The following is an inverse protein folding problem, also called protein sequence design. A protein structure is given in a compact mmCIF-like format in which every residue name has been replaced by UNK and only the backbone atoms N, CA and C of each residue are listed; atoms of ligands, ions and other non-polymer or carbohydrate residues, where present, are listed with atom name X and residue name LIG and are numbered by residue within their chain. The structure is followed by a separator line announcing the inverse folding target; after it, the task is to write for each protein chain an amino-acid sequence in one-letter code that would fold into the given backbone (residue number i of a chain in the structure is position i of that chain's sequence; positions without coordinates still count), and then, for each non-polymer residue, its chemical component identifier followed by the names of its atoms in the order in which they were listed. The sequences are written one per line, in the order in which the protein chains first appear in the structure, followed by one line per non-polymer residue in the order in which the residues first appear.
data_IF_836380467289
#
_entry.id   IF_836380467289
#
_cell.length_a   1.000
_cell.length_b   1.000
_cell.length_c   1.000
_cell.angle_alpha   90.00
_cell.angle_beta   90.00
_cell.angle_gamma   90.00
#
_symmetry.space_group_name_H-M   'P 1'
#
loop_
_entity.id
_entity.type
_entity.pdbx_description
1 polymer ?
#
# COMPACT_ATOMS: atom_id res chain seq x y z
N UNK A 1 9.76 2.89 7.39
CA UNK A 1 10.01 1.65 7.69
C UNK A 1 10.61 0.67 6.39
N UNK A 2 9.01 0.72 5.63
CA UNK A 2 9.57 0.10 4.40
C UNK A 2 11.02 0.17 3.58
N UNK A 3 11.09 1.70 3.59
CA UNK A 3 12.32 2.08 2.72
C UNK A 3 13.88 1.23 3.45
N UNK A 4 13.72 1.47 5.12
CA UNK A 4 14.81 0.57 5.79
C UNK A 4 14.97 -0.62 5.62
N UNK A 5 13.32 -1.51 5.35
CA UNK A 5 14.04 -3.12 4.98
C UNK A 5 14.48 -3.09 3.52
N UNK A 6 14.04 -2.07 2.69
CA UNK A 6 14.52 -2.68 1.50
C UNK A 6 15.85 -2.41 0.93
N UNK A 7 16.52 -1.39 2.02
CA UNK A 7 18.54 -1.19 1.88
C UNK A 7 18.89 -2.27 2.70
N UNK A 8 18.45 -2.72 3.84
CA UNK A 8 18.48 -4.05 4.36
C UNK A 8 18.92 -5.33 3.86
N UNK A 9 18.13 -5.73 2.10
CA UNK A 9 18.53 -7.10 1.92
C UNK A 9 19.48 -7.03 1.11
N UNK A 10 20.16 -6.09 0.38
CA UNK A 10 21.25 -6.27 -0.31
C UNK A 10 22.37 -6.31 0.76
N UNK A 11 22.33 -5.40 2.02
CA UNK A 11 23.36 -5.51 3.09
C UNK A 11 23.23 -6.56 3.91
N UNK A 12 22.25 -7.23 4.10
CA UNK A 12 21.86 -7.59 5.00
C UNK A 12 22.53 -9.71 4.34
N UNK A 13 22.40 -9.75 3.19
CA UNK A 13 22.73 -10.76 1.96
C UNK A 13 24.19 -11.36 2.40
N UNK A 14 24.83 -9.52 2.37
CA UNK A 14 26.50 -9.89 2.18
C UNK A 14 26.92 -10.21 3.63
N UNK A 15 26.41 -10.32 4.79
CA UNK A 15 26.48 -10.32 5.89
C UNK A 15 25.94 -11.56 6.60
N UNK A 16 25.15 -12.38 6.39
CA UNK A 16 24.16 -13.22 7.32
C UNK A 16 23.74 -13.91 6.16
N UNK A 17 23.75 -13.56 5.13
CA UNK A 17 22.99 -14.62 4.42
C UNK A 17 21.38 -14.97 3.83
N UNK A 18 20.90 -16.13 3.74
CA UNK A 18 19.24 -16.34 3.29
C UNK A 18 18.58 -15.33 4.96
N UNK A 19 18.92 -15.98 5.89
CA UNK A 19 17.92 -15.65 7.13
C UNK A 19 18.11 -14.05 7.36
N UNK A 20 18.92 -13.37 6.83
CA UNK A 20 18.69 -11.68 7.56
C UNK A 20 17.79 -11.34 5.92
N UNK A 21 17.48 -12.07 4.67
CA UNK A 21 16.68 -11.56 3.71
C UNK A 21 15.35 -11.80 4.36
N UNK A 22 15.19 -12.94 4.95
CA UNK A 22 13.81 -13.27 5.61
C UNK A 22 13.50 -12.68 6.58
N UNK A 23 13.92 -12.44 7.14
CA UNK A 23 13.42 -11.57 8.21
C UNK A 23 12.94 -10.02 7.92
N UNK A 24 13.90 -9.62 6.97
CA UNK A 24 13.74 -8.39 6.22
C UNK A 24 12.22 -8.09 5.24
N UNK A 25 12.23 -9.63 4.61
CA UNK A 25 11.15 -9.60 3.97
C UNK A 25 9.83 -9.68 4.50
N UNK A 26 10.05 -10.23 6.07
CA UNK A 26 8.66 -10.57 7.12
C UNK A 26 8.31 -8.88 7.47
N UNK A 27 9.52 -8.11 7.52
CA UNK A 27 9.08 -6.50 8.11
C UNK A 27 8.75 -6.24 6.79
N UNK A 28 9.06 -6.30 5.54
CA UNK A 28 8.78 -5.62 4.63
C UNK A 28 6.92 -5.98 4.66
N UNK A 29 6.70 -6.79 4.47
CA UNK A 29 5.41 -7.51 4.64
C UNK A 29 4.09 -7.38 5.32
N UNK A 30 4.79 -6.89 6.90
CA UNK A 30 3.70 -6.17 8.07
C UNK A 30 3.75 -4.87 7.79
N UNK A 31 4.63 -3.81 7.41
CA UNK A 31 4.52 -2.68 6.67
C UNK A 31 3.59 -2.44 5.66
N UNK A 32 4.04 -3.55 3.92
CA UNK A 32 2.61 -3.42 3.39
C UNK A 32 1.40 -3.32 3.78
N UNK A 33 1.09 -4.37 4.55
CA UNK A 33 -0.19 -4.64 5.40
C UNK A 33 -0.82 -3.19 5.65
N UNK A 34 -0.04 -2.86 6.57
CA UNK A 34 -0.67 -1.35 6.87
C UNK A 34 -0.48 -0.51 6.15
N UNK A 35 -0.41 -0.41 5.04
CA UNK A 35 -0.77 0.65 3.74
C UNK A 35 -1.95 0.16 3.50
N UNK A 36 -2.66 -0.84 3.30
CA UNK A 36 -4.27 -0.95 3.13
C UNK A 36 -4.86 0.00 3.52
N UNK A 37 -4.29 -0.36 5.66
CA UNK A 37 -5.59 0.52 6.39
C UNK A 37 -5.74 2.03 6.31
N UNK A 38 -4.09 2.77 6.21
CA UNK A 38 -4.05 4.02 6.20
C UNK A 38 -4.62 4.29 4.51
N UNK A 39 -5.04 3.89 3.67
CA UNK A 39 -5.55 4.32 2.33
C UNK A 39 -6.88 4.52 2.84
N UNK A 40 -7.59 3.34 3.63
CA UNK A 40 -9.25 3.33 4.19
C UNK A 40 -9.10 4.43 4.67
N UNK A 41 -8.44 4.49 6.05
CA UNK A 41 -8.76 5.96 6.52
C UNK A 41 -8.39 7.18 5.98
N UNK A 42 -7.80 7.37 4.91
CA UNK A 42 -7.40 8.46 4.39
C UNK A 42 -8.57 8.50 3.58
N UNK A 43 -8.50 7.68 2.31
CA UNK A 43 -10.12 7.89 1.90
C UNK A 43 -11.60 8.22 2.44
N UNK A 44 -11.75 7.79 3.79
CA UNK A 44 -12.74 8.27 4.68
C UNK A 44 -12.72 9.86 5.09
N UNK A 45 -11.50 10.11 5.48
CA UNK A 45 -11.23 11.62 5.98
C UNK A 45 -11.54 12.77 5.14
N UNK A 46 -10.55 12.30 4.00
CA UNK A 46 -10.69 13.71 2.83
C UNK A 46 -11.41 13.47 1.68
N UNK A 47 -12.25 12.20 1.73
CA UNK A 47 -13.12 11.71 0.49
C UNK A 47 -14.72 12.58 0.96
N UNK A 48 -15.30 13.41 0.40
CA UNK A 48 -16.35 13.71 0.55
C UNK A 48 -17.29 11.96 0.24
N UNK A 49 -18.84 12.03 0.83
CA UNK A 49 -19.23 10.72 1.90
C UNK A 49 -19.47 9.98 -0.07
N UNK A 50 -20.66 10.60 -0.95
CA UNK A 50 -20.36 10.68 -2.37
C UNK A 50 -20.15 9.98 -3.50
N UNK A 51 -18.71 10.84 -3.27
CA UNK A 51 -17.28 10.06 -4.08
C UNK A 51 -16.07 9.30 -3.84
N UNK A 52 -16.69 8.60 -1.91
CA UNK A 52 -15.74 8.02 -1.68
C UNK A 52 -14.99 6.99 -2.32
N UNK A 53 -15.97 6.30 -2.54
CA UNK A 53 -15.68 5.16 -3.97
C UNK A 53 -14.56 5.48 -4.68
N UNK A 54 -14.76 6.65 -5.54
CA UNK A 54 -13.89 7.28 -6.58
C UNK A 54 -12.53 7.51 -6.20
N UNK A 55 -12.41 8.07 -4.81
CA UNK A 55 -11.31 8.42 -4.49
C UNK A 55 -10.38 7.41 -3.94
N UNK A 56 -11.14 5.93 -3.66
CA UNK A 56 -10.18 5.25 -3.27
C UNK A 56 -10.17 4.21 -4.82
N UNK A 57 -10.41 4.42 -5.53
CA UNK A 57 -10.32 4.04 -6.91
C UNK A 57 -9.25 4.88 -7.13
N UNK A 58 -9.56 5.98 -7.35
CA UNK A 58 -8.07 7.07 -7.85
C UNK A 58 -7.03 6.63 -7.09
N UNK A 59 -6.62 6.37 -5.96
CA UNK A 59 -6.23 6.06 -4.97
C UNK A 59 -5.06 4.64 -4.70
N UNK A 60 -6.02 3.96 -5.24
CA UNK A 60 -5.80 2.31 -5.53
C UNK A 60 -4.32 2.32 -7.64
N UNK A 61 -4.97 3.12 -7.91
CA UNK A 61 -4.20 3.66 -9.41
C UNK A 61 -2.61 3.69 -8.96
N UNK A 62 -2.13 3.91 -8.00
CA UNK A 62 -0.77 3.95 -7.34
C UNK A 62 -0.16 2.27 -7.54
N UNK A 63 -0.73 1.41 -7.50
CA UNK A 63 -0.11 0.28 -7.30
C UNK A 63 0.13 -0.30 -8.79
N UNK A 64 -0.37 -0.12 -9.77
CA UNK A 64 -0.07 -0.36 -11.13
C UNK A 64 1.36 0.84 -11.57
N UNK A 65 1.10 2.32 -11.34
CA UNK A 65 1.75 2.93 -11.47
C UNK A 65 3.48 2.51 -10.62
N UNK A 66 3.46 2.06 -9.73
CA UNK A 66 4.72 1.35 -9.02
C UNK A 66 4.71 0.29 -9.72
N UNK A 67 4.44 -0.46 -9.92
CA UNK A 67 4.24 -1.72 -11.25
C UNK A 67 5.45 -0.83 -12.18
N UNK A 68 5.06 -0.20 -12.97
CA UNK A 68 5.17 0.21 -14.85
C UNK A 68 6.66 1.35 -14.38
N UNK A 69 7.21 1.28 -13.34
CA UNK A 69 8.45 2.20 -13.25
C UNK A 69 9.43 0.87 -12.39
N UNK A 70 8.67 -0.26 -11.68
CA UNK A 70 9.64 -0.38 -10.99
C UNK A 70 10.35 -2.32 -11.90
N UNK A 71 9.21 -2.06 -12.92
CA UNK A 71 10.24 -3.80 -13.72
C UNK A 71 10.92 -3.39 -14.36
N UNK A 72 10.60 -2.08 -15.38
CA UNK A 72 11.80 -2.06 -16.41
C UNK A 72 13.41 -1.43 -15.43
N UNK A 73 13.40 -0.86 -14.81
CA UNK A 73 14.51 -0.35 -13.58
C UNK A 73 14.72 -1.41 -13.51
N UNK A 74 14.20 -3.26 -12.96
CA UNK A 74 14.32 -4.03 -12.77
C UNK A 74 15.80 -5.18 -13.47
N UNK A 75 14.72 -4.52 -14.68
CA UNK A 75 15.46 -5.01 -15.89
C UNK A 75 16.54 -4.78 -16.54
N UNK A 76 16.41 -3.27 -16.63
CA UNK A 76 17.66 -2.52 -16.95
C UNK A 76 18.91 -2.88 -15.98
N UNK A 77 18.68 -2.75 -14.47
CA UNK A 77 20.07 -3.00 -13.46
C UNK A 77 20.18 -4.46 -13.67
N UNK A 78 19.61 -5.75 -14.31
CA UNK A 78 19.59 -7.22 -13.88
C UNK A 78 20.61 -7.10 -15.19
N UNK A 79 20.67 -6.21 -16.34
CA UNK A 79 21.37 -6.74 -17.67
C UNK A 79 23.14 -5.73 -16.97
N UNK A 80 23.15 -4.66 -15.92
CA UNK A 80 24.09 -3.76 -15.85
C UNK A 80 24.99 -4.90 -14.91
N UNK A 81 26.30 -4.13 -14.47
CA UNK A 81 27.34 -4.97 -14.02
C UNK A 81 27.04 -4.79 -12.16
N UNK A 82 25.91 -3.82 -12.10
CA UNK A 82 26.02 -3.30 -10.74
C UNK A 82 24.78 -4.58 -10.20
N UNK A 83 24.35 -5.52 -11.15
CA UNK A 83 23.16 -6.46 -10.22
C UNK A 83 22.35 -6.03 -9.89
N UNK A 84 21.61 -7.07 -9.08
CA UNK A 84 20.42 -6.65 -8.68
C UNK A 84 20.36 -6.14 -7.80
N UNK A 85 21.33 -5.76 -7.46
CA UNK A 85 21.48 -5.19 -5.59
C UNK A 85 21.01 -3.31 -6.14
N UNK A 86 21.30 -2.64 -7.51
CA UNK A 86 21.05 -1.42 -7.43
C UNK A 86 20.08 -0.98 -8.18
N UNK A 87 18.79 -2.12 -8.21
CA UNK A 87 17.12 -2.23 -8.05
C UNK A 87 16.85 -1.22 -6.98
N UNK A 88 17.19 -1.97 -5.30
CA UNK A 88 16.92 -1.79 -4.34
C UNK A 88 17.45 -0.73 -3.69
N UNK A 89 19.05 -0.33 -3.86
CA UNK A 89 19.44 1.15 -3.38
C UNK A 89 18.56 2.19 -4.59
N UNK A 90 18.31 2.17 -5.74
CA UNK A 90 17.50 3.24 -6.40
C UNK A 90 16.02 3.33 -5.93
N UNK A 91 15.35 2.08 -5.55
CA UNK A 91 14.04 2.26 -5.07
C UNK A 91 14.00 2.75 -3.56
N UNK A 92 14.93 2.35 -2.99
CA UNK A 92 15.38 3.12 -1.57
C UNK A 92 15.20 4.65 -1.88
N UNK A 93 16.08 5.13 -2.50
CA UNK A 93 16.52 6.62 -2.67
C UNK A 93 15.11 7.27 -3.11
N UNK A 94 14.58 6.78 -3.86
CA UNK A 94 13.58 6.98 -4.22
C UNK A 94 12.51 7.16 -3.49
N UNK A 95 11.78 6.50 -2.90
CA UNK A 95 10.99 5.89 -1.90
C UNK A 95 11.30 7.52 -0.36
N UNK A 96 12.55 6.99 -0.18
CA UNK A 96 13.32 8.49 1.07
C UNK A 96 13.05 9.69 0.36
N UNK A 97 12.78 9.73 -0.50
CA UNK A 97 12.46 11.45 -1.48
C UNK A 97 11.03 11.36 -1.30
N UNK A 98 10.10 10.66 -1.94
CA UNK A 98 8.83 10.66 -1.57
C UNK A 98 8.22 10.80 -0.23
N UNK A 99 9.11 10.12 0.59
CA UNK A 99 8.21 9.98 1.93
C UNK A 99 9.09 11.54 2.92
N UNK A 100 9.87 12.11 2.21
CA UNK A 100 10.58 13.05 2.76
C UNK A 100 9.29 14.21 2.49
N UNK A 101 9.10 14.50 0.78
CA UNK A 101 8.10 15.28 0.14
C UNK A 101 6.85 15.00 0.87
N UNK A 102 6.17 13.70 1.38
CA UNK A 102 5.08 13.48 1.61
C UNK A 102 5.00 14.09 3.57
N UNK A 103 6.35 13.83 4.12
CA UNK A 103 6.33 14.56 5.67
C UNK A 103 5.90 15.64 5.54
N UNK A 104 6.59 16.82 4.72
CA UNK A 104 6.32 17.85 4.57
C UNK A 104 5.04 18.60 4.12
N UNK A 105 4.31 17.86 3.29
CA UNK A 105 3.01 17.96 2.87
C UNK A 105 1.88 17.72 3.28
N UNK A 106 2.24 16.35 4.15
CA UNK A 106 0.80 15.84 3.92
C UNK A 106 0.56 16.05 5.67
N UNK A 107 -1.15 16.87 6.05
CA UNK A 107 -1.53 17.02 7.29
C UNK A 107 -2.80 15.52 7.73
N UNK A 108 -2.89 14.97 8.78
CA UNK A 108 -3.81 14.32 8.88
C UNK A 108 -5.26 14.41 9.16
N UNK A 109 -5.25 15.40 9.62
CA UNK A 109 -7.02 16.72 9.38
C UNK A 109 -6.95 17.56 7.92
N UNK A 110 -8.08 17.66 7.48
CA UNK A 110 -7.97 18.60 6.25
C UNK A 110 -8.31 19.60 6.49
N UNK A 111 -9.01 19.75 7.81
CA UNK A 111 -8.93 21.35 9.02
C UNK A 111 -7.38 22.07 9.00
N UNK A 112 -6.39 21.42 9.00
CA UNK A 112 -4.97 21.53 9.49
C UNK A 112 -4.49 22.02 7.98
N UNK A 113 -4.72 21.20 7.15
CA UNK A 113 -4.06 21.51 5.77
C UNK A 113 -4.66 23.35 5.46
N UNK A 114 -3.13 23.86 4.70
CA UNK A 114 -2.89 25.46 4.68
C UNK A 114 -3.71 25.81 2.94
N UNK A 115 -3.78 24.82 2.08
CA UNK A 115 -4.38 24.95 1.09
C UNK A 115 -5.70 24.65 0.94
N UNK A 116 -6.53 24.30 2.01
CA UNK A 116 -8.32 23.99 1.64
C UNK A 116 -8.79 24.59 1.71
N UNK A 117 -9.63 24.81 0.72
CA UNK A 117 -10.31 26.57 1.19
C UNK A 117 -11.74 25.42 2.12
N UNK A 118 -12.59 26.79 2.79
CA UNK A 118 -13.12 26.61 3.75
C UNK A 118 -14.83 26.07 2.91
N UNK A 119 -14.70 26.11 1.65
CA UNK A 119 -15.80 25.97 0.44
C UNK A 119 -15.78 23.99 0.51
N UNK A 120 -14.70 23.69 0.14
CA UNK A 120 -14.27 22.56 0.18
C UNK A 120 -14.35 21.88 1.60
N UNK A 121 -13.80 22.02 2.13
CA UNK A 121 -14.02 21.96 3.94
C UNK A 121 -15.43 21.67 3.87
N UNK A 122 -16.31 22.32 4.11
CA UNK A 122 -17.74 22.30 4.62
C UNK A 122 -18.44 21.40 3.23
N UNK A 123 -17.99 21.19 2.86
CA UNK A 123 -18.39 19.67 1.06
C UNK A 123 -17.71 18.87 1.97
N UNK A 124 -16.56 18.17 2.36
CA UNK A 124 -15.87 17.06 2.89
C UNK A 124 -16.94 16.70 4.33
N UNK A 125 -17.16 17.89 5.40
CA UNK A 125 -17.75 17.18 6.61
C UNK A 125 -19.44 17.51 5.99
N UNK A 126 -19.58 17.96 5.14
CA UNK A 126 -21.20 17.67 4.47
C UNK A 126 -21.23 16.01 4.70
N UNK A 127 -22.33 15.58 5.24
CA UNK A 127 -22.91 14.35 5.21
C UNK A 127 -22.27 13.36 5.87
N UNK A 128 -20.60 13.50 6.45
CA UNK A 128 -19.78 12.89 7.75
C UNK A 128 -20.31 13.48 8.88
N UNK A 129 -21.76 12.08 9.27
CA UNK A 129 -22.60 13.25 10.59
C UNK A 129 -21.57 12.86 11.74
N UNK A 130 -21.90 14.36 12.69
CA UNK A 130 -21.41 14.00 14.16
C UNK A 130 -21.02 12.80 14.71
N UNK A 131 -21.91 11.63 14.55
CA UNK A 131 -20.91 10.70 15.03
C UNK A 131 -19.97 10.10 14.69
N UNK A 132 -19.41 10.64 14.20
CA UNK A 132 -17.57 10.43 14.46
C UNK A 132 -16.83 10.93 15.58
N UNK A 133 -17.30 12.33 15.82
CA UNK A 133 -16.67 13.13 16.59
C UNK A 133 -17.67 13.05 18.18
N UNK A 134 -18.93 12.94 18.11
CA UNK A 134 -19.34 13.09 19.66
C UNK A 134 -20.23 11.00 19.89
N UNK A 135 -19.46 9.85 19.20
CA UNK A 135 -19.98 8.77 19.69
C UNK A 135 -18.52 8.45 20.51
N UNK A 136 -19.20 7.75 21.91
CA UNK A 136 -18.21 7.47 23.16
C UNK A 136 -17.72 5.96 22.18
N UNK A 137 -16.71 5.80 21.75
CA UNK A 137 -16.17 4.15 21.50
C UNK A 137 -17.25 3.26 21.26
N UNK A 138 -18.17 3.50 20.34
CA UNK A 138 -18.96 2.44 20.02
C UNK A 138 -18.18 0.93 19.66
N UNK A 139 -18.51 0.22 20.68
CA UNK A 139 -17.46 -0.77 20.00
C UNK A 139 -17.62 -1.78 18.80
N UNK A 140 -16.85 -2.25 17.77
CA UNK A 140 -17.54 -2.40 16.61
C UNK A 140 -17.68 -3.91 16.77
N UNK A 141 -18.74 -4.21 16.39
CA UNK A 141 -19.57 -5.53 17.22
C UNK A 141 -18.60 -6.60 16.34
N UNK A 142 -17.18 -7.14 16.87
CA UNK A 142 -16.48 -7.97 16.18
C UNK A 142 -16.94 -9.11 16.21
N UNK A 143 -17.18 -9.75 17.36
CA UNK A 143 -18.23 -11.04 17.28
C UNK A 143 -19.33 -11.15 16.54
N UNK A 144 -19.98 -10.39 16.29
CA UNK A 144 -21.18 -10.65 15.05
C UNK A 144 -20.46 -10.81 13.56
N UNK A 145 -19.32 -9.75 13.10
CA UNK A 145 -18.96 -9.55 11.96
C UNK A 145 -17.95 -11.09 11.79
N UNK A 146 -17.32 -11.73 12.53
CA UNK A 146 -17.19 -13.31 12.93
C UNK A 146 -18.19 -14.29 12.67
N UNK A 147 -19.15 -14.37 13.30
CA UNK A 147 -20.20 -15.44 13.38
C UNK A 147 -20.93 -15.19 11.81
N UNK A 148 -21.32 -14.46 11.24
CA UNK A 148 -21.92 -14.06 10.00
C UNK A 148 -21.01 -14.18 8.63
N UNK A 149 -21.98 -15.18 8.45
CA UNK A 149 -21.60 -16.15 6.90
C UNK A 149 -21.14 -15.14 5.68
N UNK A 150 -21.80 -14.20 5.39
CA UNK A 150 -21.16 -13.46 4.46
C UNK A 150 -20.50 -12.23 4.41
N UNK A 151 -19.73 -12.30 5.63
CA UNK A 151 -18.49 -11.33 6.15
C UNK A 151 -17.35 -12.62 5.52
N UNK A 152 -17.91 -14.11 5.96
CA UNK A 152 -16.79 -15.00 5.89
C UNK A 152 -16.56 -15.35 4.05
N UNK A 153 -17.91 -15.29 3.37
CA UNK A 153 -17.69 -15.63 1.89
C UNK A 153 -17.31 -14.19 1.60
N UNK A 154 -17.23 -13.38 2.02
CA UNK A 154 -16.52 -12.03 0.54
C UNK A 154 -14.82 -12.28 1.03
N UNK A 155 -14.32 -13.04 2.23
CA UNK A 155 -12.79 -13.12 2.61
C UNK A 155 -12.50 -13.65 1.49
N UNK A 156 -12.89 -15.26 1.48
CA UNK A 156 -13.12 -16.47 0.62
C UNK A 156 -12.60 -15.99 -0.66
N UNK A 157 -13.85 -14.99 -1.39
CA UNK A 157 -13.81 -14.61 -2.39
C UNK A 157 -12.91 -13.59 -2.86
N UNK A 158 -12.15 -12.92 -2.05
CA UNK A 158 -11.41 -11.55 -2.05
C UNK A 158 -9.66 -12.85 -2.17
N UNK A 159 -9.83 -13.68 -1.54
CA UNK A 159 -8.85 -13.88 -0.91
C UNK A 159 -8.11 -15.11 -2.43
N UNK A 160 -9.70 -15.73 -2.72
CA UNK A 160 -9.47 -16.80 -3.94
C UNK A 160 -8.22 -15.59 -5.06
N UNK A 161 -9.62 -14.52 -5.81
CA UNK A 161 -9.45 -13.38 -5.95
C UNK A 161 -7.57 -12.92 -6.41
N UNK A 162 -7.28 -12.58 -5.24
CA UNK A 162 -5.85 -12.13 -5.01
C UNK A 162 -5.01 -13.46 -5.33
N UNK A 163 -5.17 -14.39 -4.63
CA UNK A 163 -4.08 -15.44 -4.77
C UNK A 163 -4.04 -16.14 -6.35
N UNK A 164 -5.29 -16.14 -7.41
CA UNK A 164 -5.54 -16.39 -8.68
C UNK A 164 -4.71 -15.05 -9.68
N UNK A 165 -4.50 -13.65 -9.59
CA UNK A 165 -3.69 -12.94 -9.76
C UNK A 165 -2.39 -12.94 -9.24
N UNK A 166 -1.62 -12.83 -8.14
CA UNK A 166 -0.27 -13.57 -7.52
C UNK A 166 0.22 -14.18 -8.32
N UNK A 167 -0.60 -15.74 -8.67
CA UNK A 167 -0.07 -17.29 -9.26
C UNK A 167 -0.20 -16.81 -11.00
N UNK A 168 -1.22 -15.93 -10.98
CA UNK A 168 -0.84 -15.73 -12.80
C UNK A 168 0.54 -14.80 -13.31
N UNK A 169 0.69 -13.61 -12.13
CA UNK A 169 1.85 -12.49 -12.54
C UNK A 169 3.27 -14.27 -12.58
N UNK A 170 3.56 -14.53 -11.40
CA UNK A 170 4.80 -15.19 -11.13
C UNK A 170 4.43 -16.61 -12.00
N UNK A 171 3.55 -17.14 -12.48
CA UNK A 171 3.87 -18.83 -13.62
C UNK A 171 3.63 -17.86 -14.87
N UNK A 172 3.42 -16.71 -15.19
CA UNK A 172 3.09 -16.02 -16.42
C UNK A 172 4.30 -16.40 -17.29
N UNK A 173 5.37 -15.18 -16.88
CA UNK A 173 6.90 -15.70 -17.15
C UNK A 173 7.00 -16.86 -17.23
N UNK A 174 7.15 -17.91 -16.20
CA UNK A 174 7.72 -19.50 -16.75
C UNK A 174 6.66 -19.95 -17.73
N UNK A 175 5.46 -19.86 -17.91
CA UNK A 175 4.76 -20.68 -18.74
C UNK A 175 5.21 -20.07 -20.19
N UNK A 176 5.33 -18.61 -20.16
CA UNK A 176 5.37 -18.30 -21.89
C UNK A 176 6.70 -18.86 -22.21
N UNK A 177 7.59 -19.09 -21.06
CA UNK A 177 9.29 -19.93 -21.51
C UNK A 177 9.53 -20.87 -22.06
N UNK A 178 8.37 -21.81 -20.87
CA UNK A 178 8.59 -23.08 -21.12
C UNK A 178 7.40 -23.83 -22.66
N UNK A 179 6.72 -23.15 -22.85
CA UNK A 179 5.58 -23.05 -24.46
C UNK A 179 6.81 -23.00 -25.20
N UNK A 180 7.91 -22.63 -25.35
CA UNK A 180 8.75 -22.51 -26.57
C UNK A 180 8.96 -23.80 -27.01
#
# INVERSE_FOLDING_TARGET
MSALSTLGIPIGDKIFGFWSIYLMRIIQGTCFAAQYVVVSIVSRKWAPVTSTATFLILTSIHFQFGQLFTMPTAGYFCESNFGWEGVYYTMFTLTLIFTMIFFFIFRDCPSEHPWISEIELKEIEFGKTEKENNNKKQKAPYYKMLTDWTTWLLFVTFFCSEIAFQFLLEMGPYYLNKVK
#
